data_IF_237588314569
#
_entry.id   IF_237588314569
#
_cell.length_a   1.000
_cell.length_b   1.000
_cell.length_c   1.000
_cell.angle_alpha   90.00
_cell.angle_beta   90.00
_cell.angle_gamma   90.00
#
_symmetry.space_group_name_H-M   'P 1'
#
loop_
_entity.id
_entity.type
_entity.pdbx_description
1 polymer ?
#
# COMPACT_ATOMS: atom_id res chain seq x y z
N UNK A 1 -57.57 -28.55 -4.01
CA UNK A 1 -56.10 -29.41 -3.65
C UNK A 1 -55.33 -27.56 -3.74
N UNK A 2 -55.71 -26.83 -3.04
CA UNK A 2 -54.87 -25.68 -2.76
C UNK A 2 -54.17 -25.22 -1.59
N UNK A 3 -54.98 -25.92 -0.54
CA UNK A 3 -54.68 -25.51 1.31
C UNK A 3 -53.03 -26.21 1.71
N UNK A 4 -52.40 -27.19 1.00
CA UNK A 4 -51.41 -27.75 1.23
C UNK A 4 -50.15 -26.66 0.60
N UNK A 5 -50.01 -25.83 -0.41
CA UNK A 5 -48.97 -25.06 -1.06
C UNK A 5 -48.68 -23.92 -0.44
N UNK A 6 -49.66 -23.48 0.62
CA UNK A 6 -49.72 -22.35 1.39
C UNK A 6 -48.79 -22.07 3.08
N UNK A 7 -48.45 -23.75 3.28
CA UNK A 7 -48.13 -23.55 4.79
C UNK A 7 -46.87 -24.29 4.28
N UNK A 8 -46.13 -24.92 3.46
CA UNK A 8 -44.42 -24.98 2.76
C UNK A 8 -44.24 -23.45 2.59
N UNK A 9 -44.48 -22.88 1.67
CA UNK A 9 -44.62 -21.08 1.71
C UNK A 9 -43.73 -20.41 2.89
N UNK A 10 -44.82 -20.47 3.77
CA UNK A 10 -44.84 -19.90 5.06
C UNK A 10 -43.77 -20.30 5.83
N UNK A 11 -43.62 -21.99 5.65
CA UNK A 11 -42.45 -22.19 6.56
C UNK A 11 -41.17 -22.44 6.11
N UNK A 12 -40.72 -22.23 5.04
CA UNK A 12 -39.58 -21.49 3.79
C UNK A 12 -39.26 -20.06 4.06
N UNK A 13 -40.11 -19.45 4.36
CA UNK A 13 -40.04 -18.10 4.57
C UNK A 13 -39.52 -17.55 6.15
N UNK A 14 -40.07 -18.60 7.03
CA UNK A 14 -39.56 -18.78 8.32
C UNK A 14 -38.12 -19.08 8.71
N UNK A 15 -38.39 -20.54 7.72
CA UNK A 15 -36.48 -20.83 7.86
C UNK A 15 -35.48 -19.97 7.67
N UNK A 16 -35.52 -18.94 6.20
CA UNK A 16 -34.82 -18.42 5.40
C UNK A 16 -34.56 -16.96 6.60
N UNK A 17 -35.98 -16.49 7.09
CA UNK A 17 -35.62 -15.52 8.01
C UNK A 17 -34.83 -15.85 9.70
N UNK A 18 -35.30 -17.34 9.71
CA UNK A 18 -34.51 -17.89 11.20
C UNK A 18 -33.05 -18.13 10.66
N UNK A 19 -32.67 -18.57 9.67
CA UNK A 19 -31.40 -18.85 8.97
C UNK A 19 -30.64 -17.28 9.08
N UNK A 20 -31.05 -16.34 8.36
CA UNK A 20 -30.62 -14.38 8.35
C UNK A 20 -30.45 -14.25 10.37
N UNK A 21 -31.11 -14.66 10.94
CA UNK A 21 -30.82 -13.80 11.94
C UNK A 21 -29.99 -15.07 12.92
N UNK A 22 -30.05 -16.19 12.43
CA UNK A 22 -28.90 -16.87 12.84
C UNK A 22 -27.24 -16.48 12.48
N UNK A 23 -27.07 -16.30 11.10
CA UNK A 23 -26.37 -16.03 10.67
C UNK A 23 -25.99 -14.56 10.99
N UNK A 24 -26.98 -13.85 11.51
CA UNK A 24 -26.38 -12.13 12.04
C UNK A 24 -25.95 -12.30 13.42
N UNK A 25 -26.38 -13.35 14.40
CA UNK A 25 -25.53 -13.33 15.18
C UNK A 25 -24.63 -14.44 15.45
N UNK A 26 -23.98 -14.63 14.49
CA UNK A 26 -22.54 -15.71 14.33
C UNK A 26 -21.63 -13.82 13.95
N UNK A 27 -22.19 -13.47 13.65
CA UNK A 27 -21.43 -11.57 12.66
C UNK A 27 -20.27 -11.18 14.21
N UNK A 28 -19.29 -11.24 13.75
CA UNK A 28 -19.06 -10.30 15.10
C UNK A 28 -19.21 -9.11 14.97
N UNK A 29 -19.40 -8.61 16.54
CA UNK A 29 -20.30 -6.89 16.37
C UNK A 29 -19.82 -6.10 15.60
N UNK A 30 -18.80 -6.06 14.84
CA UNK A 30 -18.46 -4.92 13.84
C UNK A 30 -19.20 -5.39 12.57
N UNK A 31 -19.43 -6.19 12.44
CA UNK A 31 -20.14 -6.44 10.68
C UNK A 31 -21.30 -6.45 10.85
N UNK A 32 -21.92 -6.09 11.81
CA UNK A 32 -23.47 -6.06 12.15
C UNK A 32 -24.37 -5.33 11.55
N UNK A 33 -25.00 -5.00 10.65
CA UNK A 33 -25.53 -3.91 9.88
C UNK A 33 -25.91 -2.52 10.74
N UNK A 34 -26.32 -3.03 12.11
CA UNK A 34 -26.89 -2.01 12.87
C UNK A 34 -25.63 -1.38 14.10
N UNK A 35 -24.02 -2.11 13.61
CA UNK A 35 -23.52 -1.44 14.43
C UNK A 35 -22.55 -0.10 14.24
N UNK A 36 -22.45 0.75 14.75
CA UNK A 36 -21.63 1.82 14.62
C UNK A 36 -20.08 1.51 15.20
N UNK A 37 -19.97 0.50 15.51
CA UNK A 37 -18.75 0.11 15.66
C UNK A 37 -17.39 0.17 14.54
N UNK A 38 -16.42 0.45 14.37
CA UNK A 38 -15.90 0.66 13.62
C UNK A 38 -15.16 -1.32 13.74
N UNK A 39 -14.68 -1.59 12.21
CA UNK A 39 -14.02 -3.03 11.82
C UNK A 39 -12.49 -2.72 12.71
N UNK A 40 -12.41 -4.00 13.20
CA UNK A 40 -10.65 -3.96 13.84
C UNK A 40 -10.07 -3.00 13.27
N UNK A 41 -9.10 -3.57 11.96
CA UNK A 41 -8.64 -3.07 10.94
C UNK A 41 -8.87 -1.17 10.64
N UNK A 42 -10.25 -1.00 11.27
CA UNK A 42 -10.21 1.00 10.93
C UNK A 42 -10.02 1.23 12.25
N UNK A 43 -9.52 1.28 13.50
CA UNK A 43 -9.51 0.72 14.59
C UNK A 43 -8.56 2.02 14.93
N UNK A 44 -8.83 3.16 14.63
CA UNK A 44 -7.60 4.01 15.09
C UNK A 44 -7.19 5.05 13.63
N UNK A 45 -7.86 4.84 12.86
CA UNK A 45 -7.23 6.10 11.66
C UNK A 45 -7.52 7.34 12.27
N UNK A 46 -8.37 7.45 12.67
CA UNK A 46 -8.60 9.00 13.01
C UNK A 46 -7.37 9.35 14.41
N UNK A 47 -6.73 8.78 15.39
CA UNK A 47 -5.92 9.03 16.58
C UNK A 47 -4.74 9.01 16.33
N UNK A 48 -3.84 8.91 14.96
CA UNK A 48 -2.47 9.07 14.91
C UNK A 48 -1.95 10.20 14.68
N UNK A 49 -3.18 11.54 14.29
CA UNK A 49 -2.65 12.54 13.79
C UNK A 49 -2.55 14.07 14.96
N UNK A 50 -2.45 13.26 16.29
CA UNK A 50 -2.24 14.76 17.37
C UNK A 50 -1.09 14.36 18.02
N UNK A 51 -0.05 13.58 17.84
CA UNK A 51 1.34 13.58 18.74
C UNK A 51 2.49 13.22 18.91
N UNK A 52 2.54 12.72 17.22
CA UNK A 52 4.23 12.26 16.69
C UNK A 52 4.86 13.75 15.91
N UNK A 53 5.14 15.02 16.84
CA UNK A 53 5.96 16.23 16.03
C UNK A 53 7.59 15.62 15.60
N UNK A 54 7.53 14.66 15.32
CA UNK A 54 8.42 14.12 14.25
C UNK A 54 8.44 13.98 12.60
N UNK A 55 8.74 14.80 12.18
CA UNK A 55 8.64 14.12 10.25
C UNK A 55 9.31 12.97 9.95
N UNK A 56 8.37 12.29 10.04
CA UNK A 56 9.15 10.78 9.69
C UNK A 56 8.11 10.38 8.78
N UNK A 57 9.14 11.31 7.42
CA UNK A 57 9.05 10.76 5.82
C UNK A 57 8.56 8.95 5.92
N UNK A 58 7.10 8.81 5.15
CA UNK A 58 6.97 7.74 5.51
C UNK A 58 7.19 6.75 4.01
N UNK A 59 7.46 5.37 4.33
CA UNK A 59 8.32 4.64 3.95
C UNK A 59 8.38 4.66 2.15
N UNK A 60 6.95 4.88 1.63
CA UNK A 60 6.56 4.94 0.37
C UNK A 60 7.48 6.02 -0.91
N UNK A 61 7.49 6.93 0.31
CA UNK A 61 7.92 8.17 -0.61
C UNK A 61 9.95 8.10 -0.82
N UNK A 62 10.03 7.57 0.08
CA UNK A 62 11.57 7.07 0.15
C UNK A 62 11.59 5.89 -1.05
N UNK A 63 10.78 4.61 -0.97
CA UNK A 63 10.50 4.18 -1.84
C UNK A 63 10.31 4.51 -3.38
N UNK A 64 9.58 5.30 -3.65
CA UNK A 64 9.63 5.66 -4.71
C UNK A 64 10.24 7.09 -5.01
N UNK A 65 10.90 7.76 -4.60
CA UNK A 65 12.45 8.09 -4.61
C UNK A 65 13.22 7.31 -5.33
N UNK A 66 14.07 6.20 -3.94
CA UNK A 66 14.92 5.53 -4.71
C UNK A 66 14.40 4.34 -6.09
N UNK A 67 13.02 4.20 -6.37
CA UNK A 67 12.65 3.97 -7.82
C UNK A 67 13.14 4.89 -8.87
N UNK A 68 12.69 6.05 -9.18
CA UNK A 68 12.78 7.19 -9.75
C UNK A 68 14.50 7.29 -9.91
N UNK A 69 15.16 7.62 -8.78
CA UNK A 69 16.27 7.18 -8.62
C UNK A 69 16.80 5.99 -9.70
N UNK A 70 16.78 5.40 -8.96
CA UNK A 70 17.26 4.01 -9.98
C UNK A 70 17.02 3.76 -11.24
N UNK A 71 15.84 3.88 -11.77
CA UNK A 71 15.45 3.98 -13.63
C UNK A 71 16.34 5.14 -13.79
N UNK A 72 16.45 6.21 -13.62
CA UNK A 72 17.44 7.78 -13.80
C UNK A 72 18.54 6.45 -14.16
N UNK A 73 19.59 6.11 -12.96
CA UNK A 73 20.75 5.49 -13.08
C UNK A 73 20.92 4.69 -13.94
N UNK A 74 20.48 3.89 -14.28
CA UNK A 74 20.15 2.41 -14.92
C UNK A 74 19.81 2.99 -16.72
N UNK A 75 19.19 3.98 -16.76
CA UNK A 75 18.75 4.92 -17.89
C UNK A 75 19.86 5.33 -18.26
N UNK A 76 20.83 5.94 -17.62
CA UNK A 76 22.23 6.87 -17.94
C UNK A 76 22.61 6.12 -18.38
N UNK A 77 22.92 4.44 -17.94
CA UNK A 77 24.41 4.11 -17.97
C UNK A 77 23.51 3.18 -19.55
N UNK A 78 22.58 2.60 -19.90
CA UNK A 78 21.92 2.17 -21.09
C UNK A 78 22.13 3.19 -22.14
N UNK A 79 22.06 4.25 -22.09
CA UNK A 79 22.14 5.64 -22.77
C UNK A 79 23.59 6.35 -23.12
N UNK A 80 24.42 5.85 -22.22
CA UNK A 80 25.75 6.30 -22.42
C UNK A 80 26.24 4.88 -23.19
N UNK A 81 25.87 3.44 -22.88
CA UNK A 81 26.58 1.85 -23.57
C UNK A 81 26.22 2.15 -24.28
N UNK A 82 24.79 2.49 -25.29
CA UNK A 82 23.95 2.43 -27.09
C UNK A 82 24.11 4.12 -27.63
N UNK A 83 24.52 4.69 -27.21
CA UNK A 83 24.78 6.36 -27.65
C UNK A 83 23.08 6.24 -28.41
N UNK A 84 22.62 6.39 -28.08
CA UNK A 84 20.89 6.46 -28.40
C UNK A 84 20.41 7.09 -27.24
N UNK A 85 19.75 8.56 -27.23
CA UNK A 85 19.81 9.40 -26.23
C UNK A 85 17.87 9.06 -26.09
N UNK A 86 17.90 8.03 -25.02
CA UNK A 86 16.20 7.58 -24.74
C UNK A 86 15.67 8.77 -24.23
N UNK A 87 16.08 9.54 -22.99
CA UNK A 87 15.00 10.54 -22.85
C UNK A 87 15.55 12.10 -23.41
N UNK A 88 16.11 12.00 -24.63
CA UNK A 88 16.50 12.99 -25.76
C UNK A 88 16.55 14.05 -25.32
N UNK A 89 16.74 14.11 -23.96
CA UNK A 89 16.87 16.01 -23.93
C UNK A 89 18.49 16.31 -23.92
N UNK A 90 19.77 15.26 -24.23
CA UNK A 90 20.60 15.69 -24.76
C UNK A 90 21.42 15.39 -25.87
N UNK A 91 21.88 15.80 -26.55
CA UNK A 91 22.50 14.67 -28.21
C UNK A 91 23.56 14.16 -27.61
N UNK A 92 23.92 13.29 -28.33
CA UNK A 92 25.73 12.62 -28.02
C UNK A 92 26.62 13.58 -28.93
N UNK A 93 26.81 14.56 -29.44
CA UNK A 93 27.46 14.95 -29.66
C UNK A 93 27.73 16.27 -28.63
N UNK A 94 27.37 16.53 -27.38
CA UNK A 94 27.37 17.46 -26.79
C UNK A 94 28.49 17.08 -25.71
N UNK A 95 29.77 18.13 -25.14
CA UNK A 95 30.19 17.84 -24.49
C UNK A 95 30.06 17.56 -22.91
N UNK A 96 28.20 18.01 -22.60
CA UNK A 96 27.80 17.74 -21.19
C UNK A 96 27.03 16.14 -21.03
N UNK A 97 26.86 15.65 -22.43
CA UNK A 97 26.56 14.08 -22.75
C UNK A 97 27.24 12.97 -21.33
N UNK A 98 28.33 12.68 -21.75
CA UNK A 98 29.12 11.70 -20.53
C UNK A 98 29.31 12.39 -19.37
N UNK A 99 29.21 13.68 -18.95
CA UNK A 99 29.78 14.00 -17.61
C UNK A 99 28.07 13.77 -17.10
N UNK A 100 26.69 14.63 -17.26
CA UNK A 100 25.38 14.56 -17.25
C UNK A 100 25.18 12.67 -16.69
N UNK A 101 25.46 12.00 -17.80
CA UNK A 101 25.11 10.72 -17.71
C UNK A 101 25.51 9.96 -16.77
N UNK A 102 26.92 10.49 -16.78
CA UNK A 102 28.30 9.52 -15.13
C UNK A 102 27.55 10.06 -14.12
N UNK A 103 27.31 11.12 -13.80
CA UNK A 103 26.53 12.08 -12.62
C UNK A 103 25.29 11.34 -11.84
N UNK A 104 24.49 11.17 -12.96
CA UNK A 104 23.35 10.10 -13.04
C UNK A 104 23.79 8.46 -12.41
N UNK A 105 24.84 7.64 -13.35
CA UNK A 105 25.10 6.31 -12.92
C UNK A 105 25.49 6.49 -11.02
N UNK A 106 26.98 7.45 -11.05
CA UNK A 106 27.52 7.64 -9.92
C UNK A 106 27.01 7.80 -8.39
N UNK A 107 25.82 8.63 -8.82
CA UNK A 107 25.32 8.94 -7.58
C UNK A 107 24.11 8.31 -7.36
N UNK A 108 23.43 8.16 -8.47
CA UNK A 108 22.01 7.46 -8.37
C UNK A 108 21.70 6.46 -7.80
N UNK A 109 23.15 5.61 -8.34
CA UNK A 109 23.15 3.60 -7.94
C UNK A 109 23.38 3.71 -6.48
N UNK A 110 24.28 4.56 -6.01
CA UNK A 110 23.96 4.63 -4.23
C UNK A 110 23.10 5.16 -3.53
N UNK A 111 22.24 6.05 -4.26
CA UNK A 111 21.61 7.29 -3.64
C UNK A 111 20.46 6.19 -3.45
N UNK A 112 19.79 5.48 -4.66
CA UNK A 112 18.75 4.29 -4.87
C UNK A 112 18.86 3.35 -3.85
N UNK A 113 19.86 2.41 -3.98
CA UNK A 113 20.39 1.83 -2.72
C UNK A 113 20.16 2.42 -1.20
N UNK A 114 20.48 3.22 -1.28
CA UNK A 114 20.34 3.70 0.15
C UNK A 114 18.72 3.94 0.53
N UNK A 115 18.30 4.78 -0.03
CA UNK A 115 17.06 4.99 -0.01
C UNK A 115 15.87 3.79 -0.14
N UNK A 116 16.11 2.89 -0.84
CA UNK A 116 15.11 1.75 -0.35
C UNK A 116 15.69 0.80 0.67
N UNK A 117 16.96 1.19 1.15
CA UNK A 117 17.39 0.23 2.07
C UNK A 117 16.39 1.25 3.57
N UNK A 118 16.56 2.36 3.74
CA UNK A 118 15.74 3.61 4.13
C UNK A 118 14.07 2.79 4.56
N UNK A 119 13.41 2.90 3.24
CA UNK A 119 11.89 2.44 3.14
C UNK A 119 11.89 0.93 3.97
N UNK A 120 12.54 0.23 3.47
CA UNK A 120 12.60 -0.97 4.30
C UNK A 120 12.53 -1.19 6.05
N UNK A 121 13.61 -0.45 6.05
CA UNK A 121 13.68 -0.45 7.59
C UNK A 121 12.32 0.20 8.05
N UNK A 122 11.76 1.48 7.44
CA UNK A 122 10.24 2.24 7.96
C UNK A 122 9.03 1.49 7.68
N UNK A 123 9.16 0.73 6.50
CA UNK A 123 8.49 -0.41 6.46
C UNK A 123 8.09 -1.46 7.54
N UNK A 124 9.37 -2.29 7.69
CA UNK A 124 9.22 -2.90 9.38
C UNK A 124 9.04 -2.10 10.39
N UNK A 125 9.26 -1.09 10.33
CA UNK A 125 9.06 -0.22 11.46
C UNK A 125 7.47 -0.21 12.28
N UNK A 126 7.04 0.40 10.88
CA UNK A 126 5.76 0.79 10.88
C UNK A 126 5.02 -0.53 10.89
N UNK A 127 4.92 -1.62 10.54
CA UNK A 127 4.43 -2.98 10.81
C UNK A 127 4.77 -3.51 12.19
N UNK A 128 5.93 -3.41 12.80
CA UNK A 128 6.23 -3.16 14.38
C UNK A 128 5.28 -2.79 15.16
N UNK A 129 4.67 -1.89 14.38
CA UNK A 129 3.78 -0.51 15.34
C UNK A 129 2.39 -1.08 15.38
N UNK A 130 1.96 -1.37 13.72
CA UNK A 130 0.65 -2.08 13.79
C UNK A 130 0.57 -3.21 14.45
N UNK A 131 1.94 -4.58 14.46
CA UNK A 131 1.47 -5.28 14.93
C UNK A 131 1.31 -5.54 16.48
N UNK A 132 1.92 -4.39 17.14
CA UNK A 132 2.01 -3.95 18.94
C UNK A 132 0.25 -3.23 18.92
N UNK A 133 -0.47 -2.94 18.14
CA UNK A 133 -1.29 -2.64 17.94
C UNK A 133 -2.80 -3.08 18.19
N UNK A 134 -2.09 -4.34 16.87
CA UNK A 134 -3.67 -5.20 16.96
C UNK A 134 -2.95 -6.57 18.35
N UNK A 135 -2.35 -6.48 19.30
CA UNK A 135 -1.85 -6.80 20.44
C UNK A 135 -0.97 -8.14 20.03
N UNK A 136 -0.29 -7.96 18.42
CA UNK A 136 0.51 -9.36 18.30
C UNK A 136 2.25 -8.98 18.81
N UNK A 137 2.66 -9.57 19.29
CA UNK A 137 4.47 -9.48 20.01
C UNK A 137 5.62 -9.96 19.13
#
# INVERSE_FOLDING_TARGET
MIIKSKRSFLCVLQLKGLQSLVNLKKLPTWAKPDSDEPPPWAKGEGKENSSKQNFEVPFFVYLLASAITAIAAIGSIFEYVNQRPVFGIVNTDSILYAPLLGFFAFTGIPTSAFLWFKSVQAANKEADEQDKRDGYL
#
